data_IF_024092087386
#
_entry.id   IF_024092087386
#
_cell.length_a   1.000
_cell.length_b   1.000
_cell.length_c   1.000
_cell.angle_alpha   90.00
_cell.angle_beta   90.00
_cell.angle_gamma   90.00
#
_symmetry.space_group_name_H-M   'P 1'
#
loop_
_entity.id
_entity.type
_entity.pdbx_description
1 polymer ?
#
# COMPACT_ATOMS: atom_id res chain seq x y z
N UNK A 1 -41.81 41.64 55.45
CA UNK A 1 -41.20 41.71 53.79
C UNK A 1 -39.93 41.31 53.34
N UNK A 2 -39.99 40.05 52.75
CA UNK A 2 -39.82 39.70 51.46
C UNK A 2 -38.21 39.82 51.09
N UNK A 3 -37.27 39.54 50.32
CA UNK A 3 -36.92 38.84 49.36
C UNK A 3 -36.12 39.86 49.04
N UNK A 4 -34.91 39.98 48.79
CA UNK A 4 -33.97 39.42 47.25
C UNK A 4 -32.75 39.16 47.70
N UNK A 5 -32.11 38.01 47.70
CA UNK A 5 -30.37 36.96 47.61
C UNK A 5 -30.38 37.45 46.12
N UNK A 6 -29.48 37.99 45.72
CA UNK A 6 -28.96 37.93 44.08
C UNK A 6 -27.86 36.97 44.48
N UNK A 7 -27.97 35.73 43.68
CA UNK A 7 -26.99 34.82 43.69
C UNK A 7 -26.38 35.25 42.31
N UNK A 8 -25.25 35.44 42.20
CA UNK A 8 -24.11 36.02 40.62
C UNK A 8 -24.22 34.70 40.08
N UNK A 9 -24.86 33.62 39.58
CA UNK A 9 -24.19 32.83 38.95
C UNK A 9 -23.21 32.99 37.72
N UNK A 10 -22.03 33.32 38.24
CA UNK A 10 -20.97 33.35 37.07
C UNK A 10 -20.90 32.16 36.27
N UNK A 11 -21.55 31.64 34.80
CA UNK A 11 -21.72 30.91 33.75
C UNK A 11 -20.20 30.64 33.56
N UNK A 12 -19.25 29.33 34.60
CA UNK A 12 -18.08 29.33 33.63
C UNK A 12 -17.83 28.22 32.68
N UNK A 13 -17.94 29.11 31.43
CA UNK A 13 -17.70 28.23 30.11
C UNK A 13 -16.01 27.91 30.32
N UNK A 14 -16.47 26.44 30.82
CA UNK A 14 -15.59 24.88 30.83
C UNK A 14 -15.38 24.81 29.13
N UNK A 15 -14.60 25.32 28.44
CA UNK A 15 -14.26 24.64 27.15
C UNK A 15 -13.64 23.17 27.65
N UNK A 16 -14.21 22.14 27.40
CA UNK A 16 -13.97 21.03 28.08
C UNK A 16 -12.82 20.84 26.52
N UNK A 17 -11.75 20.59 26.79
CA UNK A 17 -10.87 19.56 25.36
C UNK A 17 -11.64 18.87 25.35
N UNK A 18 -11.96 19.05 23.69
CA UNK A 18 -12.53 18.01 23.08
C UNK A 18 -12.01 16.70 23.25
N UNK A 19 -12.13 16.41 24.04
CA UNK A 19 -11.29 14.35 24.28
C UNK A 19 -10.76 13.86 23.07
N UNK A 20 -9.80 13.82 22.92
CA UNK A 20 -9.47 13.53 21.90
C UNK A 20 -10.21 11.55 21.68
N UNK A 21 -11.54 12.12 20.34
CA UNK A 21 -11.76 10.66 20.69
C UNK A 21 -11.10 9.57 19.61
N UNK A 22 -11.36 8.10 19.44
CA UNK A 22 -10.73 7.44 18.02
C UNK A 22 -12.23 7.16 17.47
N UNK A 23 -12.31 7.47 15.94
CA UNK A 23 -13.39 7.00 15.50
C UNK A 23 -13.08 5.89 14.14
N UNK A 24 -13.30 4.49 14.34
CA UNK A 24 -12.70 3.74 13.58
C UNK A 24 -13.92 3.67 12.40
N UNK A 25 -13.41 3.38 10.58
CA UNK A 25 -14.04 2.89 9.52
C UNK A 25 -13.30 1.46 9.47
N UNK A 26 -14.22 0.64 9.15
CA UNK A 26 -13.67 -0.89 8.44
C UNK A 26 -14.77 -1.07 7.44
N UNK A 27 -13.76 -2.03 6.64
CA UNK A 27 -14.49 -2.58 5.51
C UNK A 27 -13.57 -3.74 4.71
N UNK A 28 -13.07 -3.68 3.32
CA UNK A 28 -12.77 -4.80 2.68
C UNK A 28 -12.79 -3.72 1.58
N UNK A 29 -12.00 -3.69 0.80
CA UNK A 29 -11.15 -2.89 -0.35
C UNK A 29 -9.72 -3.72 -0.97
N UNK A 30 -9.43 -3.54 -2.19
CA UNK A 30 -8.23 -4.21 -3.22
C UNK A 30 -7.84 -5.37 -2.71
N UNK A 31 -8.78 -6.49 -2.40
CA UNK A 31 -8.71 -7.53 -1.78
C UNK A 31 -8.16 -8.03 -0.43
N UNK A 32 -7.90 -6.77 0.35
CA UNK A 32 -7.42 -6.85 1.94
C UNK A 32 -8.56 -6.42 3.07
N UNK A 33 -9.01 -6.74 3.93
CA UNK A 33 -9.50 -5.77 5.27
C UNK A 33 -8.83 -4.38 4.98
N UNK A 34 -9.84 -3.28 5.60
CA UNK A 34 -9.37 -2.09 5.42
C UNK A 34 -10.10 -1.96 6.89
N UNK A 35 -8.98 -0.76 7.32
CA UNK A 35 -9.38 0.19 8.99
C UNK A 35 -8.94 1.22 8.56
N UNK A 36 -9.56 2.05 8.65
CA UNK A 36 -8.95 3.91 8.83
C UNK A 36 -9.69 3.98 10.61
N UNK A 37 -8.58 4.60 11.14
CA UNK A 37 -8.84 5.14 13.02
C UNK A 37 -8.47 6.50 12.97
N UNK A 38 -8.91 7.36 13.12
CA UNK A 38 -8.98 8.41 13.17
C UNK A 38 -9.03 9.57 14.82
N UNK A 39 -8.22 10.02 15.23
CA UNK A 39 -8.27 11.04 16.54
C UNK A 39 -8.60 12.36 16.31
N UNK A 40 -9.73 12.66 17.13
CA UNK A 40 -10.12 14.02 16.56
C UNK A 40 -11.15 14.26 17.43
N UNK A 41 -11.83 15.96 17.13
CA UNK A 41 -13.47 16.75 17.17
C UNK A 41 -14.06 15.22 16.09
N UNK A 42 -15.34 15.04 16.56
CA UNK A 42 -16.47 14.33 16.28
C UNK A 42 -17.17 14.47 14.77
N UNK A 43 -17.05 16.09 14.48
CA UNK A 43 -17.74 16.58 13.85
C UNK A 43 -16.11 16.12 12.32
N UNK A 44 -15.19 16.31 13.27
CA UNK A 44 -14.01 16.19 12.05
C UNK A 44 -13.88 14.70 11.25
N UNK A 45 -13.96 13.98 12.45
CA UNK A 45 -13.94 12.34 12.19
C UNK A 45 -14.71 11.40 11.51
N UNK A 46 -16.33 11.82 11.62
CA UNK A 46 -17.07 11.29 10.75
C UNK A 46 -17.46 12.26 9.37
N UNK A 47 -16.79 13.52 9.27
CA UNK A 47 -17.28 14.26 7.97
C UNK A 47 -16.04 13.17 6.87
N UNK A 48 -14.70 13.01 7.43
CA UNK A 48 -13.35 12.10 7.07
C UNK A 48 -13.55 10.72 6.84
N UNK A 49 -14.67 9.85 7.57
CA UNK A 49 -14.91 8.34 7.64
C UNK A 49 -15.92 8.71 7.05
N UNK A 50 -16.90 9.63 6.41
CA UNK A 50 -17.72 9.21 5.34
C UNK A 50 -17.31 9.45 4.31
N UNK A 51 -15.91 9.66 3.34
CA UNK A 51 -15.30 10.27 2.33
C UNK A 51 -14.90 8.48 1.98
N UNK A 52 -14.24 7.79 2.80
CA UNK A 52 -13.62 6.69 2.51
C UNK A 52 -14.22 5.49 2.06
N UNK A 53 -15.29 4.86 1.65
CA UNK A 53 -16.28 4.48 0.83
C UNK A 53 -15.74 4.67 -0.61
N UNK A 54 -16.18 5.77 -0.88
CA UNK A 54 -15.99 6.54 -2.40
C UNK A 54 -14.75 6.96 -2.85
N UNK A 55 -13.33 6.94 -1.86
CA UNK A 55 -12.18 6.60 -2.27
C UNK A 55 -12.13 5.33 -3.02
N UNK A 56 -12.37 4.34 -2.09
CA UNK A 56 -11.87 2.75 -1.74
C UNK A 56 -12.73 2.20 -3.80
N UNK A 57 -14.00 2.90 -4.04
CA UNK A 57 -14.21 2.67 -4.97
C UNK A 57 -13.72 3.19 -6.22
N UNK A 58 -13.12 4.26 -6.04
CA UNK A 58 -12.46 5.12 -7.44
C UNK A 58 -10.86 4.26 -7.80
N UNK A 59 -10.57 3.51 -6.51
CA UNK A 59 -9.20 2.28 -6.52
C UNK A 59 -9.72 1.55 -7.70
N UNK A 60 -11.14 0.69 -6.77
CA UNK A 60 -11.57 -0.46 -7.92
C UNK A 60 -11.37 0.24 -9.20
N UNK A 61 -12.20 1.02 -9.67
CA UNK A 61 -12.45 1.74 -10.80
C UNK A 61 -10.76 1.75 -11.74
N UNK A 62 -10.06 2.54 -10.98
CA UNK A 62 -8.82 2.45 -11.27
C UNK A 62 -7.67 1.25 -11.76
N UNK A 63 -7.81 0.28 -10.97
CA UNK A 63 -6.87 -0.70 -10.21
C UNK A 63 -7.46 -2.13 -9.84
N UNK A 64 -8.69 -2.45 -10.40
CA UNK A 64 -9.03 -3.64 -10.10
C UNK A 64 -8.92 -4.70 -11.77
N UNK A 65 -8.44 -6.01 -11.60
CA UNK A 65 -7.34 -6.70 -12.36
C UNK A 65 -9.26 -7.53 -13.03
N UNK A 66 -10.31 -7.29 -11.84
CA UNK A 66 -11.23 -8.17 -12.03
C UNK A 66 -12.29 -7.54 -13.10
N UNK A 67 -12.39 -6.24 -12.58
CA UNK A 67 -13.73 -5.34 -13.05
C UNK A 67 -13.85 -5.10 -14.43
N UNK A 68 -14.30 -5.52 -15.51
CA UNK A 68 -14.27 -5.52 -16.99
C UNK A 68 -14.32 -3.27 -17.41
N UNK A 69 -14.40 -2.80 -16.63
CA UNK A 69 -14.98 -1.23 -16.78
C UNK A 69 -13.52 -0.73 -16.15
N UNK A 70 -12.79 -1.35 -15.57
CA UNK A 70 -11.49 -0.63 -14.90
C UNK A 70 -11.07 -0.34 -15.33
N UNK A 71 -9.81 1.03 -15.31
CA UNK A 71 -8.89 1.29 -16.24
C UNK A 71 -7.62 0.01 -16.13
N UNK A 72 -7.19 -0.07 -15.12
CA UNK A 72 -6.03 -1.43 -15.73
C UNK A 72 -6.77 -2.25 -16.81
N UNK A 73 -7.88 -3.27 -16.18
CA UNK A 73 -8.62 -3.82 -17.14
C UNK A 73 -8.37 -3.69 -18.96
N UNK A 74 -9.40 -2.25 -18.86
CA UNK A 74 -9.31 -2.11 -20.11
C UNK A 74 -8.36 -1.34 -20.91
N UNK A 75 -6.77 -0.88 -19.80
CA UNK A 75 -5.74 -1.06 -20.39
C UNK A 75 -4.94 -2.47 -21.40
N UNK A 76 -5.12 -3.48 -20.31
CA UNK A 76 -4.60 -4.72 -20.95
C UNK A 76 -5.56 -5.81 -21.45
N UNK A 77 -6.97 -5.28 -22.06
CA UNK A 77 -7.93 -5.66 -22.95
C UNK A 77 -7.69 -5.02 -23.88
N UNK A 78 -7.43 -3.83 -24.27
CA UNK A 78 -7.31 -2.92 -25.09
C UNK A 78 -5.78 -2.48 -25.83
N UNK A 79 -4.30 -2.68 -25.01
CA UNK A 79 -3.04 -2.73 -25.19
C UNK A 79 -3.37 -1.21 -24.68
N UNK A 80 -4.35 -0.28 -24.85
CA UNK A 80 -3.80 1.37 -24.58
C UNK A 80 -5.03 1.83 -23.97
N UNK A 81 -5.01 2.75 -22.95
CA UNK A 81 -5.69 3.68 -22.18
C UNK A 81 -5.42 5.59 -22.74
N UNK A 82 -6.54 5.87 -22.88
CA UNK A 82 -6.72 7.23 -23.26
C UNK A 82 -6.77 8.07 -22.51
N UNK A 83 -6.44 9.29 -22.07
CA UNK A 83 -6.56 10.15 -21.19
C UNK A 83 -6.87 9.62 -19.48
N UNK A 84 -5.62 8.90 -19.13
CA UNK A 84 -5.53 8.15 -18.08
C UNK A 84 -5.76 9.08 -16.59
N UNK A 85 -6.88 8.52 -15.59
CA UNK A 85 -7.23 9.73 -14.76
C UNK A 85 -5.90 9.83 -13.73
N UNK A 86 -5.82 10.79 -12.49
CA UNK A 86 -4.65 11.43 -12.05
C UNK A 86 -3.71 10.05 -11.33
N UNK A 87 -5.46 9.19 -10.59
CA UNK A 87 -4.62 7.84 -9.74
C UNK A 87 -3.65 7.64 -10.58
N UNK A 88 -4.06 6.82 -11.84
CA UNK A 88 -3.06 6.23 -12.94
C UNK A 88 -1.80 6.97 -13.23
N UNK A 89 -2.30 8.14 -13.58
CA UNK A 89 -0.77 8.49 -14.07
C UNK A 89 -0.21 9.08 -12.99
N UNK A 90 -0.30 9.03 -11.38
CA UNK A 90 0.71 9.12 -10.43
C UNK A 90 1.25 7.80 -10.27
N UNK A 91 0.16 6.26 -10.39
CA UNK A 91 0.70 5.69 -10.09
C UNK A 91 1.67 4.89 -10.84
N UNK A 92 1.38 5.13 -12.30
CA UNK A 92 2.48 4.76 -13.15
C UNK A 92 3.53 5.28 -12.86
N UNK A 93 3.74 6.69 -12.71
CA UNK A 93 5.28 7.13 -12.13
C UNK A 93 5.34 6.71 -11.05
N UNK A 94 4.76 6.10 -10.42
CA UNK A 94 5.48 5.35 -8.95
C UNK A 94 6.43 4.03 -9.27
N UNK A 95 5.21 3.39 -9.77
CA UNK A 95 5.62 1.75 -10.73
C UNK A 95 7.05 1.88 -11.22
N UNK A 96 7.01 3.05 -12.04
CA UNK A 96 8.28 3.47 -12.99
C UNK A 96 9.74 3.72 -11.90
N UNK A 97 9.45 4.42 -10.91
CA UNK A 97 10.43 4.89 -9.88
C UNK A 97 11.05 3.43 -9.12
N UNK A 98 10.29 2.53 -8.79
CA UNK A 98 10.20 1.45 -7.78
C UNK A 98 10.81 0.39 -9.05
N UNK A 99 10.61 -0.04 -10.19
CA UNK A 99 11.32 -0.32 -11.22
C UNK A 99 12.97 -0.36 -11.27
N UNK A 100 12.98 1.00 -11.64
CA UNK A 100 14.56 1.50 -11.17
C UNK A 100 15.11 1.35 -10.16
N UNK A 101 14.38 2.03 -8.95
CA UNK A 101 15.31 1.70 -7.84
C UNK A 101 15.65 -0.30 -7.35
N UNK A 102 14.74 -1.07 -7.90
CA UNK A 102 14.65 -2.36 -7.45
C UNK A 102 15.99 -3.08 -8.31
N UNK A 103 16.24 -2.02 -10.01
CA UNK A 103 17.06 -2.74 -10.78
C UNK A 103 15.91 -3.86 -11.49
N UNK A 104 14.92 -3.40 -11.80
CA UNK A 104 13.62 -4.22 -12.22
C UNK A 104 12.90 -5.64 -11.48
N UNK A 105 13.44 -5.45 -10.05
CA UNK A 105 13.10 -6.73 -9.20
C UNK A 105 11.17 -6.39 -9.74
N UNK A 106 11.32 -5.24 -9.05
CA UNK A 106 9.71 -4.58 -9.34
C UNK A 106 9.46 -4.27 -10.24
N UNK A 107 8.56 -5.08 -11.33
CA UNK A 107 8.17 -5.55 -12.41
C UNK A 107 6.42 -5.23 -12.71
N UNK A 108 5.78 -4.41 -12.92
CA UNK A 108 4.22 -4.31 -13.18
C UNK A 108 3.88 -5.01 -14.20
N UNK A 109 4.70 -5.25 -15.13
CA UNK A 109 4.27 -6.21 -16.56
C UNK A 109 4.33 -7.54 -15.99
N UNK A 110 4.67 -8.18 -14.85
CA UNK A 110 4.49 -9.45 -14.08
C UNK A 110 3.00 -10.18 -14.44
N UNK A 111 2.35 -9.33 -14.75
CA UNK A 111 0.51 -9.88 -15.21
C UNK A 111 0.69 -11.40 -15.82
N UNK A 112 1.08 -11.47 -17.21
CA UNK A 112 1.23 -12.58 -17.96
C UNK A 112 1.57 -13.76 -17.77
N UNK A 113 2.85 -13.29 -16.56
CA UNK A 113 3.29 -14.49 -15.94
C UNK A 113 2.48 -15.20 -15.08
N UNK A 114 2.18 -14.50 -13.95
CA UNK A 114 1.19 -14.68 -12.50
C UNK A 114 -0.02 -15.11 -13.12
N UNK A 115 -0.58 -15.05 -14.40
CA UNK A 115 -1.75 -15.68 -14.84
C UNK A 115 -1.39 -17.23 -15.49
N UNK A 116 -0.23 -17.11 -15.67
CA UNK A 116 0.25 -18.58 -16.73
C UNK A 116 0.32 -19.64 -15.44
N UNK A 117 0.89 -19.06 -14.49
CA UNK A 117 1.22 -20.12 -13.25
C UNK A 117 -0.29 -20.65 -12.57
N UNK A 118 -1.12 -19.19 -12.44
CA UNK A 118 -2.37 -19.36 -11.86
C UNK A 118 -3.12 -20.60 -12.74
N UNK A 119 -2.76 -20.16 -14.09
CA UNK A 119 -4.15 -21.49 -14.89
C UNK A 119 -2.88 -22.87 -15.21
N UNK A 120 -2.18 -22.60 -14.18
CA UNK A 120 -1.14 -24.32 -14.80
C UNK A 120 -0.77 -23.91 -16.58
N UNK A 121 -0.33 -23.10 -17.04
CA UNK A 121 0.13 -23.29 -18.33
C UNK A 121 1.52 -22.81 -18.67
N UNK A 122 1.87 -23.18 -19.70
CA UNK A 122 3.47 -22.72 -20.22
C UNK A 122 3.84 -21.55 -19.65
N UNK A 123 4.67 -21.23 -18.60
CA UNK A 123 4.99 -19.95 -18.59
C UNK A 123 5.93 -19.31 -19.76
N UNK A 124 6.41 -19.98 -20.18
CA UNK A 124 7.20 -19.45 -21.25
C UNK A 124 7.16 -18.31 -22.40
N UNK A 125 5.93 -18.68 -22.96
CA UNK A 125 5.45 -17.14 -23.70
C UNK A 125 5.28 -16.01 -23.06
N UNK A 126 4.75 -16.24 -21.91
CA UNK A 126 4.34 -14.99 -21.00
C UNK A 126 5.39 -14.53 -20.59
N UNK A 127 6.59 -15.00 -19.94
CA UNK A 127 7.72 -14.53 -19.97
C UNK A 127 8.43 -13.87 -20.76
N UNK A 128 8.31 -13.73 -21.86
CA UNK A 128 9.39 -13.49 -23.49
C UNK A 128 7.68 -12.12 -23.70
N UNK A 129 7.21 -11.93 -22.72
CA UNK A 129 5.97 -10.73 -22.46
C UNK A 129 6.67 -9.81 -22.26
N UNK A 130 7.36 -10.09 -21.07
CA UNK A 130 7.69 -9.03 -19.91
C UNK A 130 8.50 -8.08 -20.63
N UNK A 131 8.30 -7.34 -19.28
CA UNK A 131 9.61 -6.26 -19.84
C UNK A 131 9.05 -4.50 -19.60
N UNK A 132 9.32 -3.46 -18.41
CA UNK A 132 8.68 -2.69 -18.27
C UNK A 132 9.53 -1.28 -19.41
N UNK A 133 10.53 -1.74 -20.19
CA UNK A 133 10.81 -0.75 -21.16
C UNK A 133 9.75 -0.96 -22.63
N UNK A 134 9.37 -1.68 -22.42
CA UNK A 134 8.54 -1.95 -23.78
C UNK A 134 6.91 -1.22 -23.44
N UNK A 135 6.71 -1.13 -22.10
CA UNK A 135 5.69 -0.26 -21.84
C UNK A 135 5.75 1.51 -22.37
N UNK A 136 4.82 2.13 -23.05
CA UNK A 136 4.70 3.74 -23.19
C UNK A 136 3.83 4.07 -22.38
N UNK A 137 4.15 5.62 -21.54
CA UNK A 137 3.11 6.27 -21.09
C UNK A 137 3.68 7.66 -21.22
N UNK A 138 2.78 8.26 -21.11
CA UNK A 138 2.44 9.58 -21.12
C UNK A 138 0.93 9.93 -20.48
N UNK A 139 0.81 11.57 -20.10
CA UNK A 139 -0.18 11.96 -19.18
C UNK A 139 -1.42 11.93 -20.01
N UNK A 140 -1.29 11.66 -21.78
CA UNK A 140 -2.47 11.09 -22.53
C UNK A 140 -2.49 10.14 -22.81
N UNK A 141 -1.75 9.13 -22.72
CA UNK A 141 -1.98 7.62 -23.34
C UNK A 141 -0.77 6.95 -22.46
N UNK A 142 -0.99 5.67 -22.16
CA UNK A 142 -0.71 4.33 -21.50
C UNK A 142 -0.57 3.23 -22.87
N UNK A 143 0.44 3.04 -23.41
CA UNK A 143 -0.47 1.44 -24.25
C UNK A 143 1.21 0.51 -23.93
N UNK A 144 0.40 -0.68 -23.61
CA UNK A 144 1.34 -2.06 -23.81
C UNK A 144 1.48 -2.88 -24.56
N UNK A 145 2.30 -3.81 -25.21
CA UNK A 145 2.95 -4.33 -25.96
C UNK A 145 2.05 -5.66 -26.67
N UNK A 146 1.95 -6.23 -27.31
CA UNK A 146 1.05 -7.31 -27.85
C UNK A 146 1.41 -8.67 -26.68
N UNK A 147 0.80 -9.30 -25.98
CA UNK A 147 1.18 -10.19 -25.01
C UNK A 147 1.59 -9.80 -23.47
N UNK A 148 1.77 -8.56 -23.59
CA UNK A 148 1.76 -7.44 -22.42
C UNK A 148 0.43 -7.26 -21.53
N UNK A 149 0.60 -7.30 -20.37
CA UNK A 149 -0.08 -6.83 -19.14
C UNK A 149 0.08 -6.05 -17.80
N UNK A 150 -0.36 -5.25 -17.26
CA UNK A 150 -0.11 -4.75 -16.19
C UNK A 150 -0.49 -5.46 -15.05
N UNK A 151 -0.28 -5.20 -13.69
CA UNK A 151 -0.82 -5.10 -12.47
C UNK A 151 -0.42 -4.70 -11.56
N UNK A 152 -0.72 -3.76 -10.66
CA UNK A 152 -0.23 -2.96 -9.63
C UNK A 152 -0.37 -3.44 -8.27
N UNK A 153 -0.79 -4.56 -8.04
CA UNK A 153 -1.00 -5.86 -7.10
C UNK A 153 0.12 -5.61 -5.80
N UNK A 154 0.98 -4.99 -5.73
CA UNK A 154 2.55 -4.99 -5.09
C UNK A 154 2.58 -3.24 -5.13
N UNK A 155 1.81 -2.47 -5.09
CA UNK A 155 1.65 -1.30 -4.99
C UNK A 155 0.54 -0.16 -4.64
N UNK A 156 -0.07 -1.07 -5.19
CA UNK A 156 -1.80 -0.24 -5.02
C UNK A 156 -2.38 -0.25 -3.94
N UNK A 157 -2.20 -0.91 -2.88
CA UNK A 157 -2.44 -0.87 -1.48
C UNK A 157 -1.27 0.08 -1.02
N UNK A 158 -0.21 -0.09 -0.92
CA UNK A 158 0.89 1.00 -0.44
C UNK A 158 0.17 2.78 -1.13
N UNK A 159 -0.06 2.87 -2.33
CA UNK A 159 -0.60 3.64 -3.05
C UNK A 159 -1.90 4.62 -2.09
N UNK A 160 -3.08 3.53 -2.12
CA UNK A 160 -4.35 3.85 -1.50
C UNK A 160 -4.07 4.32 0.33
N UNK A 161 -3.15 3.81 0.47
CA UNK A 161 -3.26 4.11 2.13
C UNK A 161 -2.43 5.49 2.19
N UNK A 162 -1.31 5.68 1.01
CA UNK A 162 -0.90 7.54 0.73
C UNK A 162 -2.03 8.51 0.40
N UNK A 163 -2.84 8.07 -0.53
CA UNK A 163 -3.50 9.16 -1.26
C UNK A 163 -4.97 8.86 0.36
N UNK A 164 -5.33 7.40 1.54
CA UNK A 164 -6.20 7.88 1.88
C UNK A 164 -5.79 9.03 3.36
N UNK A 165 -4.20 8.87 3.20
CA UNK A 165 -3.62 9.68 4.43
C UNK A 165 -3.93 11.07 3.81
N UNK A 166 -3.85 11.69 2.56
CA UNK A 166 -3.67 13.16 2.32
C UNK A 166 -5.56 13.47 2.40
N UNK A 167 -6.78 12.31 1.85
CA UNK A 167 -7.40 12.87 2.24
C UNK A 167 -8.25 13.12 3.32
N UNK A 168 -7.44 11.95 4.67
CA UNK A 168 -7.53 12.77 6.12
C UNK A 168 -6.91 13.81 6.67
N UNK A 169 -5.74 13.98 6.12
CA UNK A 169 -5.21 15.55 6.40
C UNK A 169 -5.95 16.67 5.39
N UNK A 170 -6.23 16.46 4.30
CA UNK A 170 -7.57 17.49 4.04
C UNK A 170 -8.62 18.10 5.02
N UNK A 171 -9.03 16.91 5.54
CA UNK A 171 -10.17 17.06 6.60
C UNK A 171 -9.85 17.60 8.01
N UNK A 172 -8.17 18.03 8.34
CA UNK A 172 -7.75 18.38 9.15
C UNK A 172 -7.32 17.39 10.65
N UNK A 173 -7.20 16.11 10.11
CA UNK A 173 -6.73 15.34 10.85
C UNK A 173 -5.15 15.10 10.79
N UNK A 174 -4.65 15.05 11.85
CA UNK A 174 -3.49 14.70 12.39
C UNK A 174 -2.83 14.00 12.73
N UNK A 175 -3.56 12.75 13.84
CA UNK A 175 -3.49 11.86 14.34
C UNK A 175 -4.66 10.73 13.85
N UNK A 176 -3.68 9.49 13.25
CA UNK A 176 -4.90 8.57 12.57
C UNK A 176 -4.15 7.63 12.02
N UNK A 177 -4.37 6.39 12.16
CA UNK A 177 -3.89 4.70 11.54
C UNK A 177 -4.57 4.47 10.35
N UNK A 178 -3.95 4.41 8.94
CA UNK A 178 -4.73 3.76 8.32
C UNK A 178 -4.30 2.30 7.81
N UNK A 179 -4.88 1.32 7.54
CA UNK A 179 -4.92 -0.11 7.03
C UNK A 179 -5.75 -0.01 5.78
N UNK A 180 -4.87 -0.26 4.22
CA UNK A 180 -5.14 -0.78 3.23
C UNK A 180 -4.91 -1.67 2.32
N UNK A 181 -4.43 -2.67 3.35
CA UNK A 181 -3.64 -3.66 2.80
C UNK A 181 -2.28 -3.32 3.68
N UNK A 182 -1.50 -2.22 3.51
CA UNK A 182 -0.41 -1.94 3.91
C UNK A 182 -0.98 -0.56 5.02
N UNK A 183 0.25 -0.32 6.30
CA UNK A 183 -0.04 0.38 7.41
C UNK A 183 0.36 1.69 7.28
N UNK A 184 0.02 2.80 7.57
CA UNK A 184 0.73 3.95 7.69
C UNK A 184 0.29 4.99 8.96
N UNK A 185 0.95 5.78 9.67
CA UNK A 185 0.28 6.89 10.66
C UNK A 185 0.68 7.93 10.57
N UNK A 186 -0.48 8.29 10.68
CA UNK A 186 -0.55 10.08 11.02
C UNK A 186 -0.45 10.56 12.51
N UNK A 187 0.86 11.26 12.90
CA UNK A 187 1.02 11.70 14.27
C UNK A 187 1.87 10.00 14.76
N UNK A 188 1.53 9.97 16.05
CA UNK A 188 1.21 8.58 16.99
C UNK A 188 2.22 8.68 18.47
N UNK A 189 2.55 7.78 19.04
CA UNK A 189 3.12 6.31 18.43
C UNK A 189 1.80 5.74 18.44
N UNK A 190 1.84 4.55 17.41
CA UNK A 190 0.92 3.75 16.95
C UNK A 190 2.00 1.96 17.02
N UNK A 191 1.46 1.14 17.59
CA UNK A 191 2.09 -0.13 17.69
C UNK A 191 0.95 -1.08 16.86
N UNK A 192 1.97 -1.68 16.14
CA UNK A 192 1.55 -2.73 15.28
C UNK A 192 2.29 -3.95 15.28
N UNK A 193 1.80 -5.27 15.10
CA UNK A 193 2.43 -6.60 15.37
C UNK A 193 3.55 -6.76 13.69
N UNK A 194 4.22 -7.37 14.15
CA UNK A 194 4.97 -8.03 12.92
C UNK A 194 4.99 -9.80 13.36
N UNK A 195 4.28 -9.96 12.24
CA UNK A 195 3.78 -11.10 11.67
C UNK A 195 4.35 -12.13 10.38
N UNK A 196 5.07 -13.15 10.64
CA UNK A 196 5.66 -13.95 9.72
C UNK A 196 4.80 -15.06 9.52
N UNK A 197 3.96 -15.40 8.15
CA UNK A 197 3.34 -16.70 7.68
C UNK A 197 3.91 -17.86 8.72
N UNK A 198 4.63 -18.56 8.42
CA UNK A 198 5.33 -19.30 8.73
C UNK A 198 5.93 -19.76 10.34
N UNK A 199 6.17 -18.46 10.92
CA UNK A 199 7.04 -17.80 12.10
C UNK A 199 5.84 -17.76 13.08
N UNK A 200 4.64 -17.57 12.83
CA UNK A 200 3.76 -16.12 13.58
C UNK A 200 4.10 -15.08 14.40
N UNK A 201 3.91 -14.56 15.20
CA UNK A 201 4.11 -13.42 15.79
C UNK A 201 5.67 -13.37 16.55
N UNK A 202 6.44 -12.17 15.51
CA UNK A 202 7.73 -12.03 15.68
C UNK A 202 8.32 -10.77 16.89
N UNK A 203 7.06 -10.26 17.67
CA UNK A 203 7.14 -8.85 17.86
C UNK A 203 6.42 -7.15 17.51
N UNK A 204 6.77 -6.35 18.10
CA UNK A 204 5.88 -5.43 18.06
C UNK A 204 7.10 -4.00 17.32
N UNK A 205 6.10 -2.97 16.42
CA UNK A 205 6.57 -2.17 15.75
C UNK A 205 5.77 -0.74 16.55
N UNK A 206 6.53 0.23 16.72
CA UNK A 206 5.82 1.53 16.95
C UNK A 206 6.10 2.31 15.41
N UNK A 207 5.38 2.85 15.16
CA UNK A 207 5.18 4.11 13.77
C UNK A 207 4.63 5.39 14.48
N UNK A 208 5.71 6.47 14.32
CA UNK A 208 5.49 8.01 14.11
C UNK A 208 5.61 8.40 12.71
N UNK A 209 4.65 9.06 12.08
CA UNK A 209 4.35 10.00 10.68
C UNK A 209 5.04 8.59 10.12
N UNK A 210 4.91 7.52 9.70
CA UNK A 210 5.57 6.51 8.72
C UNK A 210 4.62 5.67 8.20
N UNK A 211 4.63 4.86 7.10
CA UNK A 211 4.08 3.65 7.06
C UNK A 211 5.64 2.41 7.06
N UNK A 212 4.30 1.28 7.12
CA UNK A 212 5.15 -0.19 7.36
C UNK A 212 4.35 -0.83 5.96
N UNK A 213 5.41 -1.65 4.88
CA UNK A 213 4.72 -2.39 4.34
C UNK A 213 5.06 -3.88 4.55
N UNK A 214 5.12 -5.04 4.51
CA UNK A 214 5.46 -6.73 4.54
C UNK A 214 4.96 -7.36 3.20
N UNK A 215 5.87 -7.69 2.64
CA UNK A 215 6.34 -8.82 2.05
C UNK A 215 6.46 -10.36 2.07
N UNK A 216 5.77 -11.21 2.15
CA UNK A 216 5.88 -12.57 2.67
C UNK A 216 5.44 -13.61 1.18
N UNK A 217 6.38 -14.34 0.35
CA UNK A 217 6.20 -14.83 -0.15
C UNK A 217 5.32 -16.24 0.32
N UNK A 218 5.49 -17.10 1.48
CA UNK A 218 4.73 -17.93 1.94
C UNK A 218 3.19 -17.37 2.56
N UNK A 219 3.01 -15.97 2.24
CA UNK A 219 1.23 -15.62 2.88
C UNK A 219 -0.02 -15.94 2.03
N UNK A 220 0.43 -16.66 0.25
CA UNK A 220 -0.59 -17.00 -0.63
C UNK A 220 0.67 -17.53 -1.49
N UNK A 221 -0.25 -19.19 -2.01
CA UNK A 221 0.94 -19.70 -3.19
C UNK A 221 0.05 -19.78 -4.52
N UNK A 222 0.54 -19.51 -5.37
CA UNK A 222 0.34 -19.90 -6.81
C UNK A 222 0.68 -21.26 -7.33
N UNK A 223 -0.28 -22.09 -7.53
CA UNK A 223 0.38 -23.56 -7.61
C UNK A 223 1.22 -23.94 -6.53
N UNK A 224 2.10 -24.51 -6.64
CA UNK A 224 3.53 -25.14 -5.64
C UNK A 224 4.43 -23.61 -5.92
N UNK A 225 4.66 -22.78 -6.29
CA UNK A 225 5.32 -21.71 -6.01
C UNK A 225 4.15 -20.44 -5.15
N UNK A 226 5.46 -19.57 -4.95
CA UNK A 226 4.79 -18.39 -3.98
C UNK A 226 4.33 -17.15 -5.16
N UNK A 227 3.10 -16.42 -4.56
CA UNK A 227 2.54 -15.89 -5.40
C UNK A 227 3.46 -14.38 -6.03
N UNK A 228 4.63 -14.14 -5.42
CA UNK A 228 5.57 -12.73 -5.34
C UNK A 228 6.48 -14.08 -6.58
N UNK A 229 6.48 -13.20 -7.91
CA UNK A 229 7.86 -13.96 -8.46
C UNK A 229 8.15 -12.99 -9.05
N UNK A 230 10.00 -13.63 -9.00
CA UNK A 230 10.73 -13.07 -9.74
C UNK A 230 10.55 -13.00 -11.18
N UNK A 231 11.10 -11.20 -12.33
CA UNK A 231 10.50 -11.47 -13.19
C UNK A 231 11.00 -12.35 -14.00
N UNK A 232 12.91 -12.61 -13.98
CA UNK A 232 13.92 -13.27 -14.41
C UNK A 232 13.71 -14.59 -13.99
N UNK A 233 12.84 -14.91 -13.02
CA UNK A 233 13.07 -16.09 -12.17
C UNK A 233 13.66 -16.60 -10.60
N UNK A 234 13.99 -15.31 -10.71
CA UNK A 234 14.36 -14.85 -9.01
C UNK A 234 13.61 -15.83 -8.03
N UNK A 235 14.11 -16.51 -7.28
CA UNK A 235 13.38 -17.08 -5.82
C UNK A 235 13.68 -16.10 -4.55
N UNK A 236 12.70 -16.05 -3.66
CA UNK A 236 12.73 -15.07 -2.58
C UNK A 236 13.92 -16.04 -1.60
N UNK A 237 14.63 -15.08 -1.05
CA UNK A 237 15.90 -15.00 -0.13
C UNK A 237 15.17 -15.03 0.94
N UNK A 238 13.97 -14.47 1.42
CA UNK A 238 13.34 -14.10 2.86
C UNK A 238 12.22 -14.29 2.88
N UNK A 239 11.83 -15.07 3.96
CA UNK A 239 10.39 -15.70 4.63
C UNK A 239 9.38 -14.35 4.90
N UNK A 240 10.03 -13.22 4.98
CA UNK A 240 9.34 -11.99 5.26
C UNK A 240 10.31 -10.83 5.41
N UNK A 241 9.52 -9.70 4.29
CA UNK A 241 10.64 -8.52 4.50
C UNK A 241 9.41 -7.60 4.88
N UNK A 242 9.75 -6.22 5.58
CA UNK A 242 8.80 -5.68 5.57
C UNK A 242 9.61 -3.78 5.67
N UNK A 243 9.31 -3.19 5.09
CA UNK A 243 9.84 -1.49 4.76
C UNK A 243 9.33 -0.47 5.62
N UNK A 244 9.79 -0.11 6.52
CA UNK A 244 9.26 1.34 6.96
C UNK A 244 9.70 2.46 6.23
N UNK A 245 8.74 3.12 5.77
CA UNK A 245 8.91 4.52 4.82
C UNK A 245 8.08 5.75 4.86
N UNK A 246 8.75 7.03 5.07
CA UNK A 246 7.72 7.57 4.79
C UNK A 246 6.16 8.00 3.90
N UNK A 247 6.65 6.97 2.98
CA UNK A 247 5.72 6.94 2.05
C UNK A 247 5.49 4.87 1.81
N UNK A 248 3.95 4.67 1.72
CA UNK A 248 2.97 3.58 1.82
C UNK A 248 3.47 3.14 0.50
N UNK A 249 3.78 3.64 -0.42
CA UNK A 249 3.48 3.58 -2.15
C UNK A 249 4.73 2.86 -1.96
N UNK A 250 5.62 3.27 -1.77
CA UNK A 250 7.69 3.15 -1.63
C UNK A 250 7.57 1.82 -0.93
N UNK A 251 6.71 1.67 -0.16
CA UNK A 251 7.54 0.82 1.18
C UNK A 251 6.94 -0.65 0.58
N UNK A 252 5.87 -0.92 -0.03
CA UNK A 252 4.74 -2.04 -0.38
C UNK A 252 5.50 -2.26 -1.94
N UNK A 253 5.75 -1.52 -2.94
CA UNK A 253 6.50 -1.59 -4.38
C UNK A 253 7.72 -2.35 -4.27
N UNK A 254 8.78 -1.60 -2.71
CA UNK A 254 10.10 -1.70 -2.60
C UNK A 254 10.04 -3.23 -1.79
N UNK A 255 9.29 -3.80 -0.69
CA UNK A 255 8.53 -5.07 -0.02
C UNK A 255 9.02 -6.15 -0.93
N UNK A 256 8.06 -6.12 -2.13
CA UNK A 256 7.71 -6.47 -2.88
C UNK A 256 9.21 -7.20 -3.91
N UNK A 257 9.80 -6.47 -3.92
CA UNK A 257 11.27 -6.59 -4.65
C UNK A 257 12.26 -6.93 -3.88
N UNK A 258 12.18 -6.50 -2.62
CA UNK A 258 12.89 -7.28 -1.79
C UNK A 258 13.50 -8.55 -0.84
N UNK A 259 12.15 -8.95 -1.31
CA UNK A 259 12.07 -10.09 -0.95
C UNK A 259 13.65 -10.62 -1.89
N UNK A 260 13.89 -10.79 -3.20
CA UNK A 260 15.17 -11.09 -3.86
C UNK A 260 16.26 -10.34 -3.75
N UNK A 261 16.51 -9.84 -3.00
CA UNK A 261 17.77 -9.14 -2.86
C UNK A 261 18.64 -8.98 -1.67
N UNK A 262 19.95 -9.54 -1.79
CA UNK A 262 20.78 -10.34 -0.50
C UNK A 262 21.06 -8.65 0.38
N UNK A 263 21.79 -8.61 1.13
CA UNK A 263 21.81 -7.71 1.97
C UNK A 263 22.41 -6.59 1.72
N UNK A 264 23.48 -6.64 0.85
CA UNK A 264 24.36 -5.75 -0.06
C UNK A 264 23.53 -4.67 -0.83
N UNK A 265 22.57 -5.40 -1.72
CA UNK A 265 21.44 -4.49 -2.77
C UNK A 265 20.52 -4.33 -1.76
N UNK A 266 20.07 -4.67 -0.54
CA UNK A 266 18.86 -4.03 0.66
C UNK A 266 19.89 -2.62 1.12
N UNK A 267 20.93 -2.87 1.45
CA UNK A 267 21.89 -1.22 1.86
C UNK A 267 21.35 -0.35 0.77
N UNK A 268 22.25 -1.14 -0.42
CA UNK A 268 22.01 0.35 -1.52
C UNK A 268 20.47 0.75 -1.74
N UNK A 269 19.66 0.07 -1.63
CA UNK A 269 18.10 0.57 -2.28
C UNK A 269 17.70 0.96 -0.46
N UNK A 270 17.89 0.74 0.54
CA UNK A 270 17.52 2.01 1.81
C UNK A 270 18.13 3.20 1.47
N UNK A 271 19.09 3.25 0.88
CA UNK A 271 19.65 4.91 0.94
C UNK A 271 19.27 5.10 -0.24
N UNK A 272 19.03 4.51 -1.43
CA UNK A 272 18.97 5.43 -2.55
C UNK A 272 16.91 5.92 -2.49
N UNK A 273 16.43 5.06 -1.91
CA UNK A 273 15.27 5.06 -1.54
C UNK A 273 14.50 5.62 -0.44
N UNK A 274 15.58 6.46 0.24
CA UNK A 274 15.14 7.26 1.62
C UNK A 274 14.93 6.15 2.37
N UNK A 275 14.21 4.99 2.40
CA UNK A 275 13.96 4.24 3.52
C UNK A 275 14.36 4.29 5.21
N UNK A 276 13.59 4.45 6.02
CA UNK A 276 13.60 4.31 7.27
C UNK A 276 14.16 3.26 7.82
N UNK A 277 14.05 2.01 7.37
CA UNK A 277 14.09 0.72 7.98
C UNK A 277 13.83 -0.21 7.12
N UNK A 278 14.57 -1.66 6.79
CA UNK A 278 14.66 -2.99 6.29
C UNK A 278 14.62 -3.96 7.10
N UNK A 279 13.30 -4.53 8.03
CA UNK A 279 12.97 -5.80 8.69
C UNK A 279 13.33 -6.93 7.99
N UNK A 280 14.27 -7.84 7.74
CA UNK A 280 14.07 -9.50 7.41
C UNK A 280 14.33 -10.54 8.18
N UNK A 281 13.56 -11.26 8.08
CA UNK A 281 13.08 -12.94 8.73
C UNK A 281 13.94 -13.88 7.55
N UNK A 282 14.10 -14.87 7.56
CA UNK A 282 14.86 -15.58 7.23
C UNK A 282 14.27 -16.90 7.38
N UNK A 283 14.69 -17.62 6.49
CA UNK A 283 13.57 -19.01 7.00
C UNK A 283 13.82 -20.29 8.40
N UNK A 284 14.98 -19.56 9.17
CA UNK A 284 14.91 -19.57 10.39
C UNK A 284 14.12 -19.23 11.18
N UNK A 285 13.53 -17.82 10.94
CA UNK A 285 12.82 -16.97 11.66
C UNK A 285 13.33 -16.28 12.33
N UNK A 286 14.72 -15.91 12.21
CA UNK A 286 15.64 -14.90 12.56
C UNK A 286 15.65 -13.51 12.09
N UNK A 287 15.34 -12.65 12.85
CA UNK A 287 14.82 -10.91 12.66
C UNK A 287 16.45 -10.48 12.56
N UNK A 288 16.65 -9.69 11.53
CA UNK A 288 17.56 -8.74 11.02
C UNK A 288 16.74 -7.40 10.68
N UNK A 289 17.78 -6.61 10.69
CA UNK A 289 17.36 -5.14 10.29
C UNK A 289 18.84 -4.56 9.82
N UNK A 290 18.50 -3.50 8.98
CA UNK A 290 18.90 -2.58 8.33
C UNK A 290 18.69 -1.33 8.13
#
# INVERSE_FOLDING_TARGET
MKRRRFLTLAAAFACAPALARADTWSGQALGAEVSVTLHGPREMTQKALADVPRLLVNFEEAFSLFRPTSHLSRLNIMGRLRDPNVLMRTLMARADEAHHLSGGLFDPTIQPLWEAYAKGRDPEPARKALGWHRVRYSDRMIEVQSGQALTFNGIAQGFATDVMRLLLRKHGAETALVNIGEQAAMGGPFTLGLDDPTHGHLGTRELRDMAIATSSPAALTLGDRSHILGPRGEIPLWSTVSIEAPSATMADALSTAAVFMDRDRLRHLKVAAGLHRITLVDADGNIQTL
#
